data_IF_926222389275
#
_entry.id   IF_926222389275
#
_cell.length_a   1.000
_cell.length_b   1.000
_cell.length_c   1.000
_cell.angle_alpha   90.00
_cell.angle_beta   90.00
_cell.angle_gamma   90.00
#
_symmetry.space_group_name_H-M   'P 1'
#
loop_
_entity.id
_entity.type
_entity.pdbx_description
1 polymer ?
#
# COMPACT_ATOMS: atom_id res chain seq x y z
N UNK A 1 14.73 -0.43 -20.76
CA UNK A 1 14.07 -2.16 -21.56
C UNK A 1 12.47 -1.15 -22.02
N UNK A 2 13.22 -1.12 -23.69
CA UNK A 2 12.07 -0.04 -24.59
C UNK A 2 11.13 -1.58 -24.41
N UNK A 3 9.71 -1.10 -23.96
CA UNK A 3 8.55 -1.84 -23.68
C UNK A 3 8.05 -1.90 -25.41
N UNK A 4 8.26 -2.83 -25.61
CA UNK A 4 7.60 -3.35 -27.43
C UNK A 4 6.25 -2.82 -27.24
N UNK A 5 5.92 -2.92 -29.48
CA UNK A 5 4.67 -1.90 -29.19
C UNK A 5 3.47 -3.05 -29.33
N UNK A 6 4.31 -4.60 -28.93
CA UNK A 6 3.00 -5.92 -29.00
C UNK A 6 2.59 -5.47 -27.50
N UNK A 7 3.49 -4.88 -26.57
CA UNK A 7 3.08 -4.89 -25.11
C UNK A 7 2.11 -3.72 -24.69
N UNK A 8 2.23 -2.58 -25.63
CA UNK A 8 1.42 -1.59 -25.34
C UNK A 8 0.56 -1.40 -25.76
N UNK A 9 0.28 -2.21 -27.13
CA UNK A 9 -1.49 -2.93 -28.00
C UNK A 9 -2.32 -3.66 -26.67
N UNK A 10 -1.41 -4.98 -25.99
CA UNK A 10 -1.90 -5.54 -24.95
C UNK A 10 -2.42 -4.99 -24.34
N UNK A 11 -1.99 -3.68 -23.17
CA UNK A 11 -2.11 -2.57 -22.23
C UNK A 11 -3.34 -2.09 -22.96
N UNK A 12 -3.59 -1.39 -24.08
CA UNK A 12 -4.49 -0.67 -24.68
C UNK A 12 -5.50 -1.51 -24.75
N UNK A 13 -5.75 -2.71 -25.34
CA UNK A 13 -6.81 -3.76 -25.19
C UNK A 13 -7.16 -4.39 -24.04
N UNK A 14 -6.38 -4.51 -23.12
CA UNK A 14 -7.20 -4.31 -21.45
C UNK A 14 -7.72 -3.95 -21.38
N UNK A 15 -7.35 -2.55 -21.26
CA UNK A 15 -8.00 -1.19 -21.41
C UNK A 15 -9.51 -0.95 -21.65
N UNK A 16 -9.73 -1.44 -23.10
CA UNK A 16 -10.74 -0.78 -23.87
C UNK A 16 -11.76 -2.27 -22.87
N UNK A 17 -11.53 -3.36 -23.05
CA UNK A 17 -12.56 -4.58 -22.59
C UNK A 17 -12.94 -3.64 -21.04
N UNK A 18 -12.33 -3.07 -20.19
CA UNK A 18 -12.94 -2.95 -18.82
C UNK A 18 -13.92 -1.64 -19.38
N UNK A 19 -13.45 -0.55 -20.20
CA UNK A 19 -14.53 0.62 -20.56
C UNK A 19 -15.90 0.24 -21.53
N UNK A 20 -16.14 -0.76 -22.76
CA UNK A 20 -17.00 -0.79 -23.12
C UNK A 20 -17.72 -2.31 -23.49
N UNK A 21 -18.91 -2.39 -23.88
CA UNK A 21 -20.17 -3.04 -24.30
C UNK A 21 -19.79 -4.13 -25.59
N UNK A 22 -18.73 -4.80 -25.68
CA UNK A 22 -17.83 -5.87 -26.41
C UNK A 22 -17.75 -5.07 -27.94
N UNK A 23 -17.49 -4.10 -27.98
CA UNK A 23 -16.94 -3.32 -29.70
C UNK A 23 -15.18 -3.39 -29.33
N UNK A 24 -15.10 -3.78 -30.42
CA UNK A 24 -13.59 -4.29 -31.35
C UNK A 24 -13.21 -3.21 -31.81
N UNK A 25 -12.07 -2.11 -31.57
CA UNK A 25 -11.71 -1.60 -32.50
C UNK A 25 -10.78 -2.07 -33.53
N UNK A 26 -10.61 -1.29 -34.39
CA UNK A 26 -10.15 -2.11 -35.79
C UNK A 26 -8.36 -1.55 -35.65
N UNK A 27 -7.60 -2.90 -35.67
CA UNK A 27 -5.90 -2.48 -36.05
C UNK A 27 -5.90 -1.03 -36.63
N UNK A 28 -6.69 -0.60 -38.01
CA UNK A 28 -5.39 -0.02 -38.61
C UNK A 28 -6.10 2.12 -38.21
N UNK A 29 -7.25 1.90 -37.29
CA UNK A 29 -6.85 2.78 -36.71
C UNK A 29 -5.90 3.35 -35.61
N UNK A 30 -5.07 2.38 -35.05
CA UNK A 30 -3.62 2.70 -34.79
C UNK A 30 -2.50 2.91 -35.60
N UNK A 31 -2.44 2.87 -36.56
CA UNK A 31 -1.01 3.05 -37.67
C UNK A 31 -0.82 4.40 -37.50
N UNK A 32 -1.87 5.44 -37.61
CA UNK A 32 -1.72 7.02 -38.07
C UNK A 32 -1.57 7.51 -36.29
N UNK A 33 -1.39 6.50 -35.60
CA UNK A 33 -1.30 7.50 -34.01
C UNK A 33 0.04 7.77 -33.93
N UNK A 34 0.85 9.02 -33.69
CA UNK A 34 2.09 9.45 -33.50
C UNK A 34 2.50 8.46 -31.76
N UNK A 35 4.22 8.11 -32.02
CA UNK A 35 4.57 7.51 -30.36
C UNK A 35 4.65 8.71 -29.57
N UNK A 36 4.20 9.63 -29.73
CA UNK A 36 3.98 11.45 -29.29
C UNK A 36 2.16 10.94 -28.37
N UNK A 37 1.06 10.79 -29.54
CA UNK A 37 0.22 10.73 -29.11
C UNK A 37 -0.40 9.17 -27.85
N UNK A 38 0.47 8.33 -28.18
CA UNK A 38 0.42 6.84 -27.44
C UNK A 38 1.11 7.29 -26.42
N UNK A 39 2.09 8.07 -26.07
CA UNK A 39 2.50 8.12 -24.96
C UNK A 39 1.92 9.39 -24.14
N UNK A 40 1.24 10.29 -24.51
CA UNK A 40 0.21 11.25 -23.90
C UNK A 40 -0.74 10.69 -23.48
N UNK A 41 -1.44 10.02 -24.13
CA UNK A 41 -2.79 8.97 -23.42
C UNK A 41 -2.16 7.40 -22.30
N UNK A 42 -0.94 7.17 -22.85
CA UNK A 42 -0.43 6.24 -21.11
C UNK A 42 -0.28 7.03 -20.30
N UNK A 43 0.51 8.49 -20.22
CA UNK A 43 0.47 9.66 -19.30
C UNK A 43 -1.00 9.60 -18.87
N UNK A 44 -2.30 10.22 -19.21
CA UNK A 44 -3.41 10.50 -19.34
C UNK A 44 -4.09 9.26 -18.34
N UNK A 45 -4.13 8.14 -19.35
CA UNK A 45 -4.47 6.76 -18.12
C UNK A 45 -3.79 6.21 -16.97
N UNK A 46 -2.38 6.67 -16.95
CA UNK A 46 -1.51 6.42 -15.64
C UNK A 46 -2.10 7.60 -14.73
N UNK A 47 -2.58 9.09 -15.30
CA UNK A 47 -2.85 10.02 -14.33
C UNK A 47 -4.44 9.85 -13.49
N UNK A 48 -5.50 9.51 -14.69
CA UNK A 48 -6.80 9.11 -14.92
C UNK A 48 -6.72 7.75 -13.65
N UNK A 49 -5.84 6.61 -13.76
CA UNK A 49 -5.87 5.58 -12.86
C UNK A 49 -5.43 5.87 -11.48
N UNK A 50 -4.61 6.84 -11.22
CA UNK A 50 -3.74 7.71 -9.56
C UNK A 50 -5.20 8.31 -9.54
N UNK A 51 -6.13 8.79 -10.42
CA UNK A 51 -7.15 9.69 -9.67
C UNK A 51 -8.60 9.07 -9.24
N UNK A 52 -8.55 7.82 -9.92
CA UNK A 52 -9.73 6.86 -9.83
C UNK A 52 -8.87 6.44 -7.88
N UNK A 53 -7.68 5.62 -8.00
CA UNK A 53 -7.30 5.36 -7.07
C UNK A 53 -7.84 6.19 -6.02
N UNK A 54 -7.19 7.28 -6.14
CA UNK A 54 -7.23 8.66 -5.24
C UNK A 54 -8.93 8.77 -4.71
N UNK A 55 -9.65 8.34 -5.45
CA UNK A 55 -11.02 8.51 -5.32
C UNK A 55 -11.74 7.26 -4.53
N UNK A 56 -11.06 6.70 -4.50
CA UNK A 56 -11.21 5.39 -3.18
C UNK A 56 -11.01 4.98 -2.14
N UNK A 57 -9.91 6.10 -2.05
CA UNK A 57 -10.23 6.18 -0.49
C UNK A 57 -10.94 7.27 -0.03
N UNK A 58 -11.65 7.15 0.79
CA UNK A 58 -12.76 7.84 1.42
C UNK A 58 -11.82 9.11 2.00
N UNK A 59 -12.42 10.44 1.54
CA UNK A 59 -11.72 11.50 2.01
C UNK A 59 -11.47 11.63 3.37
N UNK A 60 -12.01 11.02 4.29
CA UNK A 60 -12.10 11.56 5.73
C UNK A 60 -11.54 9.66 6.46
N UNK A 61 -11.23 9.05 5.48
CA UNK A 61 -9.75 8.11 6.06
C UNK A 61 -8.52 8.31 6.63
N UNK A 62 -8.67 8.42 7.99
CA UNK A 62 -7.74 8.51 8.96
C UNK A 62 -6.15 7.40 8.37
N UNK A 63 -5.10 8.03 8.16
CA UNK A 63 -4.04 6.70 7.87
C UNK A 63 -3.58 6.07 8.78
N UNK A 64 -4.48 6.14 10.20
CA UNK A 64 -4.28 5.72 11.35
C UNK A 64 -5.08 4.22 11.14
N UNK A 65 -6.57 4.46 10.50
CA UNK A 65 -7.83 3.39 10.62
C UNK A 65 -7.03 2.81 9.33
N UNK A 66 -6.56 3.02 8.12
CA UNK A 66 -5.93 2.01 7.37
C UNK A 66 -4.93 1.87 7.45
N UNK A 67 -4.03 2.04 8.10
CA UNK A 67 -3.16 1.09 8.77
C UNK A 67 -3.51 -0.01 10.01
N UNK A 68 -4.51 0.37 10.85
CA UNK A 68 -5.08 -0.56 11.44
C UNK A 68 -5.59 -1.51 10.77
N UNK A 69 -6.63 -1.63 10.00
CA UNK A 69 -6.96 -2.20 8.49
C UNK A 69 -6.46 -3.60 8.23
N UNK A 70 -5.09 -2.78 7.88
CA UNK A 70 -4.02 -3.37 6.69
C UNK A 70 -2.96 -4.15 7.98
N UNK A 71 -3.10 -3.78 8.97
CA UNK A 71 -2.56 -4.46 10.19
C UNK A 71 -3.38 -5.81 10.48
N UNK A 72 -4.72 -5.90 10.27
CA UNK A 72 -5.44 -6.98 10.81
C UNK A 72 -5.46 -7.96 9.76
N UNK A 73 -5.40 -7.30 8.29
CA UNK A 73 -5.53 -8.21 7.15
C UNK A 73 -4.22 -8.85 6.87
N UNK A 74 -2.66 -8.48 7.21
CA UNK A 74 -1.77 -8.88 7.54
C UNK A 74 -1.81 -9.99 8.83
N UNK A 75 -1.93 -9.92 9.74
CA UNK A 75 -2.19 -10.56 10.92
C UNK A 75 -2.89 -11.98 10.84
N UNK A 76 -4.09 -11.75 9.74
CA UNK A 76 -4.90 -13.04 8.83
C UNK A 76 -4.30 -13.43 8.53
N UNK A 77 -2.62 -13.13 7.95
CA UNK A 77 -2.50 -14.35 6.79
C UNK A 77 -2.28 -13.89 5.79
N UNK A 78 -2.88 -12.70 5.00
CA UNK A 78 -2.63 -12.32 3.71
C UNK A 78 -1.68 -11.54 3.80
N UNK A 79 -0.34 -11.20 4.06
CA UNK A 79 0.35 -9.97 3.99
C UNK A 79 1.66 -11.39 3.14
N UNK A 80 2.29 -10.83 2.49
CA UNK A 80 3.50 -11.38 2.40
C UNK A 80 5.00 -10.82 3.11
N UNK A 81 4.39 -10.17 3.90
CA UNK A 81 5.39 -9.49 5.13
C UNK A 81 6.00 -10.41 5.84
N UNK A 82 6.97 -10.94 6.20
CA UNK A 82 7.53 -12.19 7.64
C UNK A 82 7.43 -11.41 8.74
N UNK A 83 6.29 -11.12 9.26
CA UNK A 83 6.48 -10.41 10.02
C UNK A 83 6.82 -10.81 11.98
N UNK A 84 6.62 -12.19 11.93
CA UNK A 84 6.97 -13.06 12.75
C UNK A 84 8.29 -12.91 13.19
N UNK A 85 9.65 -12.14 12.55
CA UNK A 85 10.57 -11.98 13.26
C UNK A 85 10.87 -10.88 14.18
N UNK A 86 9.71 -10.14 13.50
CA UNK A 86 9.56 -8.71 14.53
C UNK A 86 8.96 -9.29 15.85
N UNK A 87 7.98 -10.58 15.85
CA UNK A 87 7.13 -10.44 17.08
C UNK A 87 7.76 -11.25 18.24
N UNK A 88 8.70 -11.91 17.07
CA UNK A 88 10.17 -12.48 18.53
C UNK A 88 10.83 -11.83 19.69
N UNK A 89 11.08 -10.45 19.07
CA UNK A 89 11.83 -9.17 19.56
C UNK A 89 10.82 -8.74 20.80
N UNK A 90 9.33 -9.07 20.44
CA UNK A 90 8.40 -8.62 21.33
C UNK A 90 7.18 -9.44 22.34
N UNK A 91 8.18 -11.09 22.14
CA UNK A 91 7.39 -12.00 22.45
C UNK A 91 6.72 -11.99 23.95
N UNK A 92 7.40 -11.39 25.21
CA UNK A 92 7.23 -11.14 26.65
C UNK A 92 6.42 -10.05 26.78
N UNK A 93 6.00 -8.88 25.53
CA UNK A 93 4.89 -7.95 25.84
C UNK A 93 3.76 -8.49 24.77
N UNK A 94 3.48 -9.17 24.03
CA UNK A 94 2.19 -9.25 22.72
C UNK A 94 1.13 -9.96 23.41
N UNK A 95 0.47 -9.01 23.04
CA UNK A 95 -1.32 -9.12 24.07
C UNK A 95 -1.72 -10.41 24.04
N UNK A 96 -2.72 -10.84 25.22
CA UNK A 96 -3.15 -12.15 25.06
C UNK A 96 -4.37 -11.79 24.58
N UNK A 97 -5.08 -13.05 23.29
CA UNK A 97 -6.17 -12.75 22.81
C UNK A 97 -6.52 -12.10 21.53
N UNK A 98 -7.28 -12.88 20.67
CA UNK A 98 -7.87 -12.44 19.71
C UNK A 98 -8.71 -10.94 19.62
N UNK A 99 -8.50 -9.77 19.29
CA UNK A 99 -9.49 -8.99 18.87
C UNK A 99 -9.78 -9.15 17.82
N UNK A 100 -10.74 -9.16 17.59
CA UNK A 100 -11.10 -9.14 15.70
C UNK A 100 -11.03 -7.79 15.71
N UNK A 101 -10.28 -7.73 14.44
CA UNK A 101 -10.51 -5.86 13.69
C UNK A 101 -10.82 -5.95 12.70
N UNK A 102 -11.37 -5.01 12.58
CA UNK A 102 -11.98 -4.94 10.70
C UNK A 102 -10.43 -4.58 9.74
N UNK A 103 -10.79 -5.87 8.71
CA UNK A 103 -9.46 -5.82 8.04
C UNK A 103 -10.13 -5.02 6.39
N UNK A 104 -9.17 -4.78 6.06
CA UNK A 104 -9.06 -4.21 4.15
C UNK A 104 -9.17 -5.21 3.64
N UNK A 105 -9.46 -4.01 2.70
CA UNK A 105 -9.80 -5.42 1.23
C UNK A 105 -8.06 -5.39 0.54
N UNK A 106 -8.31 -6.72 -0.28
CA UNK A 106 -6.96 -7.24 -0.63
C UNK A 106 -5.92 -6.32 -1.74
N UNK A 107 -6.56 -4.95 -1.85
CA UNK A 107 -6.37 -4.54 -3.01
C UNK A 107 -5.46 -3.40 -2.43
N UNK A 108 -6.29 -2.69 -1.52
CA UNK A 108 -5.87 -2.20 -0.09
C UNK A 108 -4.54 -2.67 0.75
N UNK A 109 -4.94 -3.89 0.90
CA UNK A 109 -3.88 -4.69 1.72
C UNK A 109 -2.78 -4.60 1.22
N UNK A 110 -2.58 -5.29 -0.36
CA UNK A 110 -1.76 -5.57 -1.02
C UNK A 110 -0.81 -4.13 -1.72
N UNK A 111 -1.72 -2.91 -1.95
CA UNK A 111 -0.64 -1.40 -1.97
C UNK A 111 -0.49 -1.28 -0.56
N UNK A 112 -0.65 -1.54 0.68
CA UNK A 112 0.24 -0.86 1.94
C UNK A 112 1.31 -2.01 2.11
N UNK A 113 1.07 -2.98 1.70
CA UNK A 113 2.44 -4.18 1.85
C UNK A 113 3.35 -4.34 1.26
N UNK A 114 3.46 -3.15 -0.19
CA UNK A 114 4.47 -2.93 -0.58
C UNK A 114 5.16 -1.84 0.14
N UNK A 115 4.25 -0.96 -0.07
CA UNK A 115 4.63 0.36 1.07
C UNK A 115 5.38 0.16 1.83
N UNK A 116 5.11 -0.64 2.73
CA UNK A 116 5.98 -1.54 4.41
C UNK A 116 6.89 -1.93 4.04
N UNK A 117 7.02 -3.13 2.91
CA UNK A 117 8.26 -3.51 2.66
C UNK A 117 9.60 -2.85 2.08
N UNK A 118 8.81 -1.87 1.17
CA UNK A 118 10.02 -0.23 0.71
C UNK A 118 10.58 0.67 1.83
N UNK A 119 9.45 0.64 2.94
CA UNK A 119 10.06 1.62 4.43
C UNK A 119 10.95 0.35 4.60
N UNK A 120 10.69 -0.83 4.44
CA UNK A 120 12.04 -1.84 5.52
C UNK A 120 13.56 -1.92 5.23
N UNK A 121 13.53 -1.47 3.91
CA UNK A 121 15.12 -1.01 2.90
C UNK A 121 15.74 0.23 3.50
N UNK A 122 14.83 0.75 3.67
CA UNK A 122 15.20 2.58 4.24
C UNK A 122 15.40 2.80 5.75
N UNK A 123 14.71 2.37 6.27
CA UNK A 123 14.10 2.87 7.55
C UNK A 123 13.74 1.32 8.69
N UNK A 124 14.63 0.56 8.65
CA UNK A 124 14.22 -0.62 9.62
C UNK A 124 13.58 -0.70 10.70
N UNK A 125 13.83 0.25 11.72
CA UNK A 125 13.23 0.76 12.75
C UNK A 125 11.84 1.61 12.96
N UNK A 126 11.48 1.91 11.85
CA UNK A 126 10.24 2.68 11.61
C UNK A 126 8.99 1.44 11.30
N UNK A 127 9.92 0.48 10.09
CA UNK A 127 9.20 -0.82 9.67
C UNK A 127 8.97 -1.93 10.72
N UNK A 128 9.82 -2.18 11.77
CA UNK A 128 9.39 -2.25 13.19
C UNK A 128 8.60 -2.08 14.13
N UNK A 129 8.44 -0.54 14.01
CA UNK A 129 7.71 -0.21 15.02
C UNK A 129 5.91 -0.41 14.44
N UNK A 130 5.84 -0.01 12.74
CA UNK A 130 4.55 -0.53 12.45
C UNK A 130 4.31 -1.59 12.52
N UNK A 131 4.84 -2.46 12.41
CA UNK A 131 4.55 -4.23 12.65
C UNK A 131 4.54 -4.46 13.97
N UNK A 132 5.52 -4.33 14.99
CA UNK A 132 4.82 -3.94 16.48
C UNK A 132 4.01 -3.46 16.81
N UNK A 133 3.25 -2.55 16.17
CA UNK A 133 2.20 -1.66 16.56
C UNK A 133 0.54 -1.92 15.85
N UNK A 134 0.82 -2.20 14.65
CA UNK A 134 -0.55 -2.61 13.67
C UNK A 134 -0.92 -3.62 13.62
N UNK A 135 0.75 -5.01 13.54
CA UNK A 135 0.14 -6.04 13.13
C UNK A 135 0.55 -7.23 14.31
N UNK A 136 1.27 -6.53 15.03
CA UNK A 136 1.01 -7.53 16.67
C UNK A 136 0.60 -6.96 17.21
N UNK A 137 -0.24 -5.94 17.35
CA UNK A 137 -1.21 -5.23 18.33
C UNK A 137 -0.35 -5.04 19.59
N UNK A 138 1.13 -4.53 20.03
CA UNK A 138 1.86 -4.16 20.80
C UNK A 138 1.50 -2.56 21.00
N UNK A 139 0.86 -2.06 22.27
CA UNK A 139 0.62 -0.91 22.76
C UNK A 139 2.02 0.43 22.87
N UNK A 140 2.16 1.55 21.80
CA UNK A 140 3.09 2.26 22.18
C UNK A 140 3.94 2.50 22.87
N UNK A 141 3.36 2.42 24.44
CA UNK A 141 4.00 2.18 25.70
C UNK A 141 4.79 1.53 25.86
N UNK A 142 4.21 -0.28 25.57
CA UNK A 142 4.78 -1.37 25.93
C UNK A 142 5.81 -1.43 25.00
N UNK A 143 5.84 -0.84 23.72
CA UNK A 143 7.10 -0.43 23.07
C UNK A 143 8.06 0.82 23.34
N UNK A 144 7.72 1.35 23.47
CA UNK A 144 8.91 2.29 24.66
C UNK A 144 9.53 2.02 25.46
N UNK A 145 8.97 1.20 26.85
CA UNK A 145 9.42 0.71 27.56
C UNK A 145 10.28 -0.77 27.42
N UNK A 146 10.16 -1.42 25.88
CA UNK A 146 10.75 -2.42 25.75
C UNK A 146 12.09 -1.76 25.06
N UNK A 147 11.90 -0.68 24.36
CA UNK A 147 13.06 0.14 23.63
C UNK A 147 13.89 1.29 24.80
N UNK A 148 13.44 1.11 25.70
CA UNK A 148 14.08 1.82 27.10
C UNK A 148 13.98 3.53 26.58
N UNK A 149 12.65 3.78 26.23
CA UNK A 149 12.94 5.40 25.32
C UNK A 149 11.50 5.98 26.32
N UNK A 150 11.33 6.91 25.95
CA UNK A 150 10.22 8.01 26.44
C UNK A 150 8.90 7.37 25.63
N UNK A 151 7.66 7.18 26.12
CA UNK A 151 6.37 7.27 25.60
C UNK A 151 6.25 8.37 24.29
N UNK A 152 5.95 9.57 23.92
CA UNK A 152 6.20 10.47 23.47
C UNK A 152 7.28 10.56 22.23
N UNK A 153 8.72 9.72 22.45
CA UNK A 153 9.72 9.52 21.39
C UNK A 153 8.97 8.31 20.80
N UNK A 154 8.29 7.30 20.73
CA UNK A 154 7.75 6.43 19.97
C UNK A 154 6.62 7.27 19.24
N UNK A 155 5.57 7.78 19.71
CA UNK A 155 4.96 8.75 19.27
C UNK A 155 5.21 9.69 17.85
N UNK A 156 5.86 10.37 18.38
CA UNK A 156 6.61 11.28 17.39
C UNK A 156 7.25 10.60 16.08
N UNK A 157 7.74 9.41 16.40
CA UNK A 157 8.59 8.23 15.02
C UNK A 157 7.07 8.10 14.49
N UNK A 158 6.35 7.48 15.34
CA UNK A 158 4.94 7.12 14.68
C UNK A 158 3.87 7.96 13.42
N UNK A 159 4.20 8.82 14.13
CA UNK A 159 3.66 10.04 13.53
C UNK A 159 4.47 10.57 12.07
N UNK A 160 5.73 10.18 12.22
CA UNK A 160 6.66 10.78 11.19
C UNK A 160 6.86 9.68 10.21
N UNK A 161 6.48 8.49 10.62
CA UNK A 161 6.10 7.22 9.50
C UNK A 161 4.62 7.17 8.75
N UNK A 162 3.72 7.90 9.30
CA UNK A 162 2.59 7.65 9.06
C UNK A 162 2.52 8.68 8.03
N UNK A 163 2.84 10.05 8.51
CA UNK A 163 3.12 10.91 7.41
C UNK A 163 3.91 10.86 6.44
N UNK A 164 4.93 9.90 6.19
CA UNK A 164 5.34 9.49 4.81
C UNK A 164 4.72 8.27 4.34
N UNK A 165 3.75 7.42 5.01
CA UNK A 165 3.47 6.61 4.09
C UNK A 165 2.06 7.28 3.35
N UNK A 166 1.18 8.06 4.78
CA UNK A 166 0.63 9.01 3.91
C UNK A 166 0.80 9.99 2.49
N UNK A 167 1.79 9.93 2.44
CA UNK A 167 2.36 11.19 1.22
C UNK A 167 2.75 9.98 0.27
N UNK A 168 2.90 8.48 0.30
CA UNK A 168 3.33 7.55 -0.71
C UNK A 168 1.95 7.18 -1.28
N UNK A 169 0.52 7.17 -0.33
CA UNK A 169 -0.64 6.97 -0.28
C UNK A 169 -1.47 8.04 -1.39
N UNK A 170 -0.67 8.99 -1.62
CA UNK A 170 -1.08 9.87 -2.37
C UNK A 170 -0.46 10.17 -3.63
N UNK A 171 0.79 9.83 -3.88
CA UNK A 171 1.64 10.44 -4.73
C UNK A 171 1.49 8.52 -6.17
#
# INVERSE_FOLDING_TARGET
MEITKERLLEIANLSDRVLSDGRIISPDAYESVTSIEITTMARMLLGYFKIENKKQMDGNANIYDILDGWGAWAAAGNSSIKWRQVADKYRDVVPYGKKSRRQCNNDEGRMIDEWVLKLRQYKNDEYELIIAHFVIGISLRKIAKKKKCADGTIRKKLQAVMGLLEGMLMS
#
